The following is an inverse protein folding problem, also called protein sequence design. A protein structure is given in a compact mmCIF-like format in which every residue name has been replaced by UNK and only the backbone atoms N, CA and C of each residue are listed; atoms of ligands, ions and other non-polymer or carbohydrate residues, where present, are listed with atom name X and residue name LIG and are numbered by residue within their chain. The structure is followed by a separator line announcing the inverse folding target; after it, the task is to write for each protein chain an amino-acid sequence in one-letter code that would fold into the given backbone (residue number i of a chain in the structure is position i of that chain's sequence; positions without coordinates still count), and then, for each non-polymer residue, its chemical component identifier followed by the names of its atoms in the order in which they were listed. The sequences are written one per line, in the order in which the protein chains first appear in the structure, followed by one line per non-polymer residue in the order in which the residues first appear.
data_IF_618809140098
#
_entry.id   IF_618809140098
#
_cell.length_a   1.000
_cell.length_b   1.000
_cell.length_c   1.000
_cell.angle_alpha   90.00
_cell.angle_beta   90.00
_cell.angle_gamma   90.00
#
_symmetry.space_group_name_H-M   'P 1'
#
loop_
_entity.id
_entity.type
_entity.pdbx_description
1 polymer ?
#
# COMPACT_ATOMS: atom_id res chain seq x y z
N UNK A 1 18.02 -59.39 -53.11
CA UNK A 1 18.42 -59.09 -51.17
C UNK A 1 17.84 -58.18 -50.42
N UNK A 2 16.63 -58.30 -50.13
CA UNK A 2 16.24 -59.26 -49.10
C UNK A 2 16.91 -58.40 -47.57
N UNK A 3 16.04 -57.95 -46.61
CA UNK A 3 16.04 -57.47 -45.40
C UNK A 3 15.10 -56.44 -45.06
N UNK A 4 13.99 -57.09 -44.59
CA UNK A 4 12.82 -57.63 -43.99
C UNK A 4 13.73 -57.18 -42.43
N UNK A 5 12.78 -56.57 -41.07
CA UNK A 5 12.10 -56.91 -40.61
C UNK A 5 11.48 -55.38 -39.89
N UNK A 6 10.03 -55.30 -39.70
CA UNK A 6 9.30 -54.55 -38.35
C UNK A 6 9.46 -55.57 -37.22
N UNK A 7 9.87 -54.27 -36.14
CA UNK A 7 10.17 -54.60 -34.58
C UNK A 7 9.52 -53.79 -33.74
N UNK A 8 8.11 -54.07 -33.39
CA UNK A 8 7.45 -53.66 -32.06
C UNK A 8 8.24 -52.38 -31.07
N UNK A 9 7.07 -51.37 -31.14
CA UNK A 9 6.52 -51.13 -30.26
C UNK A 9 7.21 -50.53 -28.70
N UNK A 10 7.70 -49.44 -27.86
CA UNK A 10 7.39 -48.62 -26.71
C UNK A 10 6.59 -47.60 -26.62
N UNK A 11 5.73 -47.47 -26.10
CA UNK A 11 4.65 -46.45 -25.93
C UNK A 11 5.34 -45.93 -24.26
N UNK A 12 5.91 -44.92 -24.59
CA UNK A 12 6.42 -44.32 -23.11
C UNK A 12 5.40 -43.70 -22.79
N UNK A 13 4.00 -44.29 -21.85
CA UNK A 13 3.35 -43.55 -21.46
C UNK A 13 3.64 -42.73 -20.30
N UNK A 14 3.86 -41.29 -20.38
CA UNK A 14 4.09 -41.03 -18.96
C UNK A 14 2.80 -41.17 -17.55
N UNK A 15 4.20 -42.05 -16.73
CA UNK A 15 3.37 -42.22 -15.77
C UNK A 15 2.96 -41.38 -14.95
N UNK A 16 2.05 -40.79 -14.58
CA UNK A 16 0.97 -40.55 -13.49
C UNK A 16 1.74 -40.87 -11.95
N UNK A 17 2.75 -40.44 -11.51
CA UNK A 17 3.10 -40.35 -10.01
C UNK A 17 1.42 -40.27 -9.66
N UNK A 18 0.73 -40.74 -8.67
CA UNK A 18 -0.18 -39.68 -7.56
C UNK A 18 0.94 -39.09 -6.94
N UNK A 19 1.44 -38.05 -6.59
CA UNK A 19 1.86 -37.43 -5.85
C UNK A 19 1.21 -37.00 -5.25
N UNK A 20 0.38 -37.96 -3.50
CA UNK A 20 -0.20 -37.40 -2.34
C UNK A 20 -0.61 -35.83 -1.62
N UNK A 21 -1.48 -35.18 -2.97
CA UNK A 21 -1.06 -33.75 -2.20
C UNK A 21 -1.11 -33.28 -0.77
N UNK A 22 -1.20 -34.10 0.15
CA UNK A 22 -1.40 -33.95 1.58
C UNK A 22 0.39 -33.93 2.06
N UNK A 23 1.24 -33.94 1.47
CA UNK A 23 2.79 -34.04 2.33
C UNK A 23 3.44 -33.20 2.11
N UNK A 24 3.26 -32.17 0.20
CA UNK A 24 3.56 -30.78 -0.08
C UNK A 24 2.74 -29.50 0.87
N UNK A 25 1.61 -29.84 1.29
CA UNK A 25 1.01 -28.85 2.06
C UNK A 25 1.71 -28.85 3.67
N UNK A 26 1.72 -30.06 4.12
CA UNK A 26 2.50 -30.02 5.57
C UNK A 26 3.86 -29.60 5.26
N UNK A 27 4.73 -29.91 4.45
CA UNK A 27 6.09 -29.14 4.62
C UNK A 27 6.11 -27.98 4.66
N UNK A 28 4.72 -27.26 3.73
CA UNK A 28 4.43 -25.69 3.39
C UNK A 28 3.96 -25.04 4.99
N UNK A 29 3.01 -25.88 5.57
CA UNK A 29 2.84 -25.43 6.76
C UNK A 29 3.70 -25.52 7.73
N UNK A 30 4.72 -26.19 8.18
CA UNK A 30 5.77 -25.99 8.57
C UNK A 30 6.85 -25.09 8.75
N UNK A 31 7.01 -24.59 7.49
CA UNK A 31 7.90 -23.05 7.19
C UNK A 31 7.18 -22.25 7.30
N UNK A 32 6.17 -22.00 7.01
CA UNK A 32 5.02 -21.08 7.92
C UNK A 32 5.03 -20.80 9.63
N UNK A 33 4.83 -22.29 10.18
CA UNK A 33 4.91 -22.25 11.33
C UNK A 33 6.61 -21.57 12.27
N UNK A 34 7.58 -21.92 11.11
CA UNK A 34 8.80 -21.36 11.62
C UNK A 34 9.27 -20.17 10.84
N UNK A 35 8.76 -19.32 9.94
CA UNK A 35 8.86 -17.99 9.75
C UNK A 35 9.22 -17.41 11.06
N UNK A 36 10.56 -16.95 10.98
CA UNK A 36 10.74 -15.49 12.12
C UNK A 36 9.38 -14.67 11.54
N UNK A 37 8.89 -14.90 13.07
CA UNK A 37 7.88 -13.66 13.56
C UNK A 37 8.65 -12.79 13.66
N UNK A 38 9.06 -12.11 12.80
CA UNK A 38 9.10 -10.21 12.74
C UNK A 38 8.82 -9.93 14.40
N UNK A 39 9.29 -9.41 15.27
CA UNK A 39 8.93 -8.80 16.17
C UNK A 39 7.80 -8.14 16.17
N UNK A 40 6.37 -8.00 16.38
CA UNK A 40 5.78 -7.05 16.19
C UNK A 40 5.92 -6.04 17.26
N UNK A 41 6.37 -4.40 16.39
CA UNK A 41 6.86 -3.27 17.48
C UNK A 41 6.16 -3.35 18.90
N UNK A 42 6.55 -3.35 19.85
CA UNK A 42 6.12 -3.41 20.95
C UNK A 42 5.00 -1.99 21.16
N UNK A 43 4.00 -2.31 22.04
CA UNK A 43 3.14 -1.34 21.96
C UNK A 43 3.59 0.13 22.46
N UNK A 44 5.07 -0.02 23.92
CA UNK A 44 5.52 1.15 24.14
C UNK A 44 6.74 1.46 23.23
N UNK A 45 7.17 0.85 22.19
CA UNK A 45 8.16 1.33 21.20
C UNK A 45 6.93 2.27 20.29
N UNK A 46 5.87 1.51 19.89
CA UNK A 46 4.98 2.36 19.24
C UNK A 46 4.36 3.22 19.27
N UNK A 47 3.95 3.72 20.73
CA UNK A 47 3.60 5.10 21.39
C UNK A 47 4.99 5.78 21.85
N UNK A 48 6.11 5.61 21.62
CA UNK A 48 7.11 6.70 21.84
C UNK A 48 7.66 7.06 20.15
N UNK A 49 7.28 6.25 19.11
CA UNK A 49 7.84 6.45 17.90
C UNK A 49 6.63 7.58 17.68
N UNK A 50 5.33 7.48 18.20
CA UNK A 50 3.95 8.15 17.90
C UNK A 50 3.99 9.33 18.21
N UNK A 51 4.39 9.47 19.67
CA UNK A 51 4.33 10.95 19.87
C UNK A 51 5.95 11.66 19.24
N UNK A 52 6.48 11.03 19.38
CA UNK A 52 7.77 11.90 18.10
C UNK A 52 7.62 12.24 16.69
N UNK A 53 6.33 11.87 16.31
CA UNK A 53 6.03 12.34 14.79
C UNK A 53 5.16 13.38 14.97
N UNK A 54 5.22 14.39 13.62
CA UNK A 54 4.78 15.62 13.90
C UNK A 54 3.29 15.02 13.56
N UNK A 55 2.24 16.18 14.17
CA UNK A 55 0.77 15.78 13.66
C UNK A 55 0.51 16.21 12.51
N UNK A 56 -0.70 15.97 11.79
CA UNK A 56 -1.41 16.24 10.82
C UNK A 56 -3.33 15.79 10.74
N UNK A 57 -3.81 17.27 10.37
CA UNK A 57 -5.10 16.93 10.67
C UNK A 57 -5.99 16.40 9.32
N UNK A 58 -6.38 15.43 9.62
CA UNK A 58 -7.21 14.49 8.89
C UNK A 58 -8.87 14.41 9.00
N UNK A 59 -9.12 14.89 7.90
CA UNK A 59 -10.84 14.93 8.02
C UNK A 59 -10.86 13.92 7.12
N UNK A 60 -11.98 13.01 7.16
CA UNK A 60 -12.41 11.96 5.80
C UNK A 60 -14.25 12.14 6.27
N UNK A 61 -14.59 11.21 5.18
CA UNK A 61 -15.61 10.97 5.10
C UNK A 61 -15.75 9.43 4.06
N UNK A 62 -16.39 8.94 4.86
CA UNK A 62 -16.46 7.30 4.23
C UNK A 62 -18.04 6.91 3.75
N UNK A 63 -18.39 6.08 2.67
CA UNK A 63 -19.72 5.96 2.15
C UNK A 63 -19.69 4.66 1.94
N UNK A 64 -20.81 4.00 2.07
CA UNK A 64 -21.10 2.34 0.97
C UNK A 64 -21.45 1.72 2.36
N UNK A 65 -20.93 0.58 2.66
CA UNK A 65 -21.39 -0.14 4.21
C UNK A 65 -21.32 0.08 5.15
N UNK A 66 -20.15 1.02 5.69
CA UNK A 66 -19.76 1.83 6.70
C UNK A 66 -19.87 4.04 6.10
N UNK A 67 -20.94 4.29 7.13
CA UNK A 67 -21.23 5.67 6.66
C UNK A 67 -20.55 6.30 8.21
N UNK A 68 -19.57 7.91 7.88
CA UNK A 68 -18.78 8.19 9.23
C UNK A 68 -18.41 9.25 8.19
N UNK A 69 -17.84 10.29 8.96
CA UNK A 69 -17.54 11.47 8.87
C UNK A 69 -16.80 12.08 10.42
N UNK A 70 -15.09 12.29 10.24
CA UNK A 70 -14.56 12.22 11.31
C UNK A 70 -13.48 13.31 10.81
N UNK A 71 -13.20 14.06 11.61
CA UNK A 71 -12.03 15.38 11.91
C UNK A 71 -11.45 14.86 13.41
N UNK A 72 -9.98 14.74 12.73
CA UNK A 72 -8.78 14.41 13.73
C UNK A 72 -7.32 14.69 13.78
N UNK A 73 -6.92 14.99 14.82
CA UNK A 73 -5.20 15.29 14.51
C UNK A 73 -4.43 14.06 14.70
N UNK A 74 -3.72 13.67 14.02
CA UNK A 74 -3.17 12.15 14.14
C UNK A 74 -1.69 12.62 13.82
N UNK A 75 -0.98 12.00 14.53
CA UNK A 75 0.75 11.18 14.34
C UNK A 75 0.77 11.47 12.86
N UNK A 76 1.80 11.35 12.58
CA UNK A 76 2.05 11.40 10.59
C UNK A 76 3.76 11.28 10.58
N UNK A 77 3.80 10.29 9.34
CA UNK A 77 4.82 10.46 9.12
C UNK A 77 4.88 10.20 7.25
N UNK A 78 5.52 11.06 6.55
CA UNK A 78 5.67 11.36 5.27
C UNK A 78 7.11 10.87 4.91
N UNK A 79 6.65 9.64 3.92
CA UNK A 79 7.81 9.04 3.33
C UNK A 79 7.87 9.44 1.73
N UNK A 80 9.28 9.60 1.51
CA UNK A 80 9.04 10.19 -0.21
C UNK A 80 10.50 9.25 -0.86
N UNK A 81 10.26 8.56 -1.69
CA UNK A 81 11.10 7.87 -2.63
C UNK A 81 11.72 8.08 -4.16
N UNK A 82 12.92 8.32 -4.12
CA UNK A 82 13.54 8.94 -5.82
C UNK A 82 13.82 7.43 -6.53
N UNK A 83 12.85 7.36 -7.69
CA UNK A 83 13.10 6.54 -8.82
C UNK A 83 14.96 6.12 -8.77
N UNK A 84 15.18 5.19 -8.88
CA UNK A 84 16.77 5.04 -9.14
C UNK A 84 17.18 4.85 -10.86
N UNK A 85 16.26 4.98 -11.57
CA UNK A 85 16.45 4.98 -12.96
C UNK A 85 16.61 6.21 -13.91
N UNK A 86 15.48 7.00 -13.45
CA UNK A 86 15.03 8.34 -14.07
C UNK A 86 15.79 9.48 -13.43
N UNK A 87 16.77 9.82 -14.75
CA UNK A 87 17.58 11.06 -14.10
C UNK A 87 17.15 12.42 -14.43
N UNK A 88 17.57 13.57 -13.93
CA UNK A 88 17.23 15.27 -13.96
C UNK A 88 16.91 15.13 -15.78
N UNK A 89 15.59 15.89 -15.74
CA UNK A 89 15.75 16.79 -17.07
C UNK A 89 15.86 18.30 -16.88
N UNK A 90 16.25 18.29 -17.89
CA UNK A 90 17.08 19.72 -17.58
C UNK A 90 15.35 20.88 -17.49
N UNK A 91 15.53 21.44 -16.13
CA UNK A 91 14.81 22.59 -15.73
C UNK A 91 13.45 22.46 -15.16
N UNK A 92 13.23 20.73 -14.65
CA UNK A 92 12.03 20.54 -14.09
C UNK A 92 12.85 19.71 -12.67
N UNK A 93 12.01 19.25 -11.76
CA UNK A 93 12.17 18.79 -10.46
C UNK A 93 11.92 16.94 -10.65
N UNK A 94 12.75 16.94 -9.83
CA UNK A 94 13.53 15.11 -10.27
C UNK A 94 11.94 14.55 -10.13
N UNK A 95 11.55 14.07 -10.56
CA UNK A 95 10.34 12.93 -10.09
C UNK A 95 10.69 12.19 -8.64
N UNK A 96 9.94 11.85 -7.90
CA UNK A 96 9.88 11.05 -6.57
C UNK A 96 9.14 9.76 -7.46
N UNK A 97 9.47 8.53 -7.01
CA UNK A 97 9.10 7.09 -7.16
C UNK A 97 7.33 7.39 -6.60
N UNK A 98 7.73 7.96 -5.23
CA UNK A 98 5.95 7.93 -5.06
C UNK A 98 6.73 9.07 -3.78
N UNK A 99 5.33 9.49 -3.34
CA UNK A 99 4.95 10.13 -1.61
C UNK A 99 3.89 9.42 -1.14
N UNK A 100 3.91 9.03 -0.17
CA UNK A 100 2.55 8.15 1.07
C UNK A 100 3.38 9.13 2.48
N UNK A 101 1.58 9.27 2.28
CA UNK A 101 1.68 10.05 3.87
C UNK A 101 0.72 8.90 4.73
N UNK A 102 1.38 8.41 6.22
CA UNK A 102 1.16 7.43 6.57
C UNK A 102 0.32 8.72 7.99
N UNK A 103 -0.81 7.88 8.82
CA UNK A 103 -1.12 8.48 9.08
C UNK A 103 -1.13 7.26 10.48
N UNK A 104 -1.43 7.25 11.73
CA UNK A 104 -1.54 6.36 12.82
C UNK A 104 -2.10 6.97 14.13
N UNK A 105 -2.82 6.50 14.88
CA UNK A 105 -3.89 6.57 16.06
C UNK A 105 -3.27 5.86 17.22
N UNK A 106 -2.87 6.76 18.14
CA UNK A 106 -2.26 6.11 19.48
C UNK A 106 -3.48 5.28 20.55
N UNK A 107 -4.34 5.61 20.08
CA UNK A 107 -5.80 4.66 20.54
C UNK A 107 -6.80 5.24 19.18
N UNK A 108 -7.61 3.85 19.07
CA UNK A 108 -8.29 3.76 17.80
C UNK A 108 -9.53 4.79 18.15
N UNK A 109 -9.45 5.29 16.51
CA UNK A 109 -10.52 6.57 16.81
C UNK A 109 -11.83 6.13 15.87
N UNK A 110 -13.04 6.51 16.58
CA UNK A 110 -14.40 6.01 16.28
C UNK A 110 -14.77 6.44 15.35
N UNK A 111 -15.18 5.62 13.94
CA UNK A 111 -15.50 5.91 12.52
C UNK A 111 -16.77 4.76 12.46
N UNK A 112 -18.00 5.66 12.57
CA UNK A 112 -19.37 4.93 12.45
C UNK A 112 -19.81 3.59 13.17
N UNK A 113 -19.50 3.02 12.40
CA UNK A 113 -19.89 1.21 12.98
C UNK A 113 -18.47 0.36 13.19
N UNK A 114 -17.68 1.14 12.64
CA UNK A 114 -16.09 0.90 13.46
C UNK A 114 -15.22 2.01 13.73
N UNK A 115 -13.57 1.49 13.33
CA UNK A 115 -12.68 2.57 14.09
C UNK A 115 -11.70 2.81 13.06
N UNK A 116 -10.92 3.69 13.07
CA UNK A 116 -9.47 3.92 12.46
C UNK A 116 -8.42 3.82 12.75
N UNK A 117 -7.63 2.72 13.06
CA UNK A 117 -5.91 2.89 13.59
C UNK A 117 -4.72 3.53 13.01
N UNK A 118 -5.06 3.60 11.74
CA UNK A 118 -3.80 3.66 10.63
C UNK A 118 -5.11 4.18 8.91
N UNK A 119 -4.47 5.15 8.60
CA UNK A 119 -4.46 5.58 6.89
C UNK A 119 -3.16 5.62 6.41
N UNK A 120 -3.47 5.21 5.44
CA UNK A 120 -2.72 5.88 4.40
C UNK A 120 -2.66 5.74 2.90
N UNK A 121 -2.25 6.67 2.40
CA UNK A 121 -2.03 7.16 0.88
C UNK A 121 -1.22 7.73 -0.07
N UNK A 122 -0.68 7.02 -0.75
CA UNK A 122 0.31 7.19 -1.85
C UNK A 122 -0.33 8.18 -2.87
N UNK A 123 1.02 9.41 -3.16
CA UNK A 123 1.03 9.64 -4.87
C UNK A 123 2.09 9.20 -5.77
N UNK A 124 1.79 7.88 -6.41
CA UNK A 124 2.76 7.55 -7.27
C UNK A 124 3.66 8.64 -8.51
N UNK A 125 4.96 8.65 -8.77
CA UNK A 125 5.35 9.50 -9.63
C UNK A 125 4.85 10.78 -9.41
N UNK A 126 5.07 11.46 -7.81
CA UNK A 126 5.08 12.57 -7.56
C UNK A 126 5.78 13.65 -8.39
N UNK A 127 5.39 14.64 -8.81
CA UNK A 127 6.64 15.48 -9.68
C UNK A 127 6.33 16.99 -9.13
N UNK A 128 5.54 17.40 -7.87
CA UNK A 128 5.08 18.78 -6.99
C UNK A 128 3.85 18.48 -7.25
N UNK A 129 3.58 19.49 -6.60
CA UNK A 129 1.58 20.49 -6.39
C UNK A 129 0.96 19.88 -7.54
N UNK A 130 0.34 19.46 -7.72
CA UNK A 130 -0.84 19.21 -8.66
C UNK A 130 -2.06 17.75 -8.42
N UNK A 131 -2.74 17.51 -9.28
CA UNK A 131 -3.92 16.63 -9.32
C UNK A 131 -3.55 15.36 -10.59
N UNK A 132 -3.97 14.46 -9.76
CA UNK A 132 -3.02 12.90 -10.05
C UNK A 132 -4.46 11.99 -9.80
N UNK A 133 -4.71 11.77 -11.21
CA UNK A 133 -6.18 10.88 -11.59
C UNK A 133 -5.44 9.07 -11.27
N UNK A 134 -6.08 8.56 -10.83
CA UNK A 134 -5.45 6.99 -10.18
C UNK A 134 -5.28 6.26 -11.18
N UNK A 135 -6.28 5.95 -11.89
CA UNK A 135 -6.71 5.54 -13.58
C UNK A 135 -5.25 6.14 -14.69
N UNK A 136 -5.33 6.95 -14.57
CA UNK A 136 -4.10 7.09 -15.77
C UNK A 136 -2.92 7.28 -14.67
N UNK A 137 -2.08 7.05 -13.41
CA UNK A 137 -0.90 6.63 -13.11
C UNK A 137 -1.17 4.79 -13.17
N UNK A 138 -2.19 4.43 -13.09
CA UNK A 138 -1.94 3.07 -12.67
C UNK A 138 -1.73 2.55 -14.66
N UNK A 139 -2.43 2.99 -15.63
CA UNK A 139 -2.14 2.77 -16.77
C UNK A 139 -0.58 2.70 -17.38
N UNK A 140 -0.31 3.83 -16.33
CA UNK A 140 1.07 4.30 -17.08
C UNK A 140 2.05 3.42 -16.20
N UNK A 141 1.84 2.66 -15.35
CA UNK A 141 2.32 1.80 -14.19
C UNK A 141 2.42 0.93 -15.28
N UNK A 142 1.34 0.03 -15.43
CA UNK A 142 1.09 -0.77 -16.73
C UNK A 142 2.27 -0.47 -17.70
N UNK A 143 2.44 0.72 -17.97
CA UNK A 143 3.22 1.01 -19.43
C UNK A 143 4.66 0.88 -18.91
N UNK A 144 4.87 0.21 -17.92
CA UNK A 144 6.23 0.96 -16.97
C UNK A 144 6.96 2.39 -17.29
N UNK A 145 6.15 3.24 -17.31
CA UNK A 145 6.09 5.11 -17.27
C UNK A 145 6.50 5.06 -15.87
N UNK A 146 5.84 4.34 -14.75
CA UNK A 146 6.04 4.55 -13.76
C UNK A 146 6.24 3.50 -12.72
N UNK A 147 7.43 4.08 -12.08
CA UNK A 147 8.10 2.73 -11.82
C UNK A 147 7.29 2.26 -10.18
N UNK A 148 6.74 2.68 -9.36
CA UNK A 148 6.32 2.00 -8.29
C UNK A 148 4.56 2.28 -8.53
N UNK A 149 3.58 0.99 -7.89
CA UNK A 149 2.31 0.90 -8.54
C UNK A 149 1.89 -0.32 -7.11
N UNK A 150 1.62 0.56 -5.75
CA UNK A 150 1.36 -0.60 -4.85
C UNK A 150 -0.26 -0.21 -4.13
N UNK A 151 -0.86 -1.24 -3.59
CA UNK A 151 -2.29 -0.91 -3.98
C UNK A 151 -2.23 -0.68 -2.43
N UNK A 152 -1.46 -2.17 -1.46
CA UNK A 152 -1.38 -1.47 0.35
C UNK A 152 -1.23 0.08 0.43
N UNK A 153 -0.24 0.58 -0.19
CA UNK A 153 0.03 1.93 0.38
C UNK A 153 -1.06 3.13 0.34
N UNK A 154 -2.53 2.68 -0.28
CA UNK A 154 -3.32 2.89 0.12
C UNK A 154 -4.63 2.11 0.98
N UNK A 155 -4.32 2.28 2.50
CA UNK A 155 -4.99 1.98 3.30
C UNK A 155 -5.84 2.29 4.16
N UNK A 156 -7.01 1.97 4.65
CA UNK A 156 -7.46 2.48 6.02
C UNK A 156 -7.95 1.10 7.03
N UNK A 157 -7.33 1.07 7.68
CA UNK A 157 -7.27 0.12 8.73
C UNK A 157 -7.99 0.21 10.42
N UNK A 158 -8.61 -0.51 10.62
CA UNK A 158 -9.58 -0.72 11.80
C UNK A 158 -8.56 -0.93 13.04
N UNK A 159 -7.39 -1.64 12.22
CA UNK A 159 -6.49 -2.61 13.17
C UNK A 159 -5.00 -2.40 13.19
N UNK A 160 -4.35 -2.07 14.08
CA UNK A 160 -2.70 -2.18 13.88
C UNK A 160 -1.94 -2.59 12.73
N UNK A 161 -2.26 -3.67 13.12
CA UNK A 161 -1.57 -4.97 12.41
C UNK A 161 -2.08 -5.47 10.91
N UNK A 162 -3.33 -4.77 10.61
CA UNK A 162 -3.77 -4.73 9.42
C UNK A 162 -4.72 -6.34 9.54
N UNK A 163 -5.54 -6.38 8.95
CA UNK A 163 -6.39 -7.98 8.80
C UNK A 163 -7.74 -7.44 7.95
N UNK A 164 -8.39 -8.54 7.82
CA UNK A 164 -9.63 -9.32 6.90
C UNK A 164 -10.58 -7.83 6.73
N UNK A 165 -10.36 -6.94 7.95
CA UNK A 165 -11.27 -5.74 8.15
C UNK A 165 -10.88 -4.02 7.50
N UNK A 166 -9.40 -4.27 7.32
CA UNK A 166 -8.73 -3.27 6.36
C UNK A 166 -9.03 -3.36 4.92
N UNK A 167 -9.03 -1.95 4.87
CA UNK A 167 -9.50 -1.13 3.29
C UNK A 167 -8.59 -0.78 2.84
N UNK A 168 -8.52 -1.86 1.20
CA UNK A 168 -7.19 -1.02 0.42
C UNK A 168 -7.96 -0.67 -0.67
N UNK A 169 -7.43 0.19 -1.32
CA UNK A 169 -7.24 1.15 -3.35
C UNK A 169 -7.80 -0.27 -3.87
N UNK A 170 -9.28 -0.03 -4.28
CA UNK A 170 -10.27 -0.87 -5.04
C UNK A 170 -9.17 -1.00 -6.56
N UNK A 171 -8.70 -1.40 -6.96
CA UNK A 171 -8.09 -1.66 -7.94
C UNK A 171 -9.35 -1.95 -9.17
N UNK A 172 -10.11 -2.27 -9.14
CA UNK A 172 -10.85 -2.73 -10.34
C UNK A 172 -12.03 -1.65 -10.45
N UNK A 173 -12.38 -0.98 -9.03
CA UNK A 173 -13.10 0.37 -9.15
C UNK A 173 -12.67 1.56 -8.77
N UNK A 174 -11.06 1.61 -9.29
CA UNK A 174 -10.31 2.90 -9.85
C UNK A 174 -10.88 3.92 -10.89
N UNK A 175 -11.80 3.65 -11.71
CA UNK A 175 -12.17 4.81 -12.50
C UNK A 175 -12.56 5.91 -11.43
N UNK A 176 -12.19 7.72 -11.93
CA UNK A 176 -12.70 8.41 -11.39
C UNK A 176 -12.20 8.67 -9.60
N UNK A 177 -10.94 7.92 -9.26
CA UNK A 177 -10.31 8.36 -7.86
C UNK A 177 -9.41 9.08 -8.02
N UNK A 178 -8.98 9.82 -7.51
CA UNK A 178 -7.93 10.49 -7.60
C UNK A 178 -7.32 11.16 -6.08
N UNK A 179 -6.00 11.79 -6.48
CA UNK A 179 -5.23 12.32 -5.05
C UNK A 179 -5.20 13.72 -5.72
N UNK A 180 -5.04 15.04 -5.20
CA UNK A 180 -4.24 16.23 -4.99
C UNK A 180 -3.41 16.75 -4.03
N UNK A 181 -2.47 17.16 -4.48
CA UNK A 181 -1.40 17.80 -3.09
C UNK A 181 -1.33 19.47 -3.59
N UNK A 182 -1.05 20.06 -2.95
CA UNK A 182 -0.88 21.42 -2.67
C UNK A 182 0.87 21.74 -1.88
N UNK A 183 1.65 20.37 -1.24
CA UNK A 183 2.51 20.06 -0.23
C UNK A 183 2.25 20.31 0.73
N UNK A 184 1.41 21.57 0.93
CA UNK A 184 0.80 21.16 2.15
C UNK A 184 -0.35 20.74 2.60
N UNK A 185 -0.87 19.97 1.74
CA UNK A 185 -2.11 19.28 2.13
C UNK A 185 -2.49 18.46 1.36
N UNK A 186 -2.53 17.11 1.30
CA UNK A 186 -3.37 16.28 0.79
C UNK A 186 -4.86 16.53 0.63
N UNK A 187 -5.77 15.95 -0.55
CA UNK A 187 -6.67 15.64 -0.63
C UNK A 187 -7.01 14.66 -1.69
N UNK A 188 -8.25 13.57 -1.58
CA UNK A 188 -8.55 12.64 -2.02
C UNK A 188 -9.89 12.35 -1.93
N UNK A 189 -9.87 10.89 -3.36
CA UNK A 189 -11.25 10.65 -3.36
C UNK A 189 -11.09 9.12 -4.13
N UNK A 190 -11.15 7.87 -3.23
CA UNK A 190 -10.53 6.82 -3.29
C UNK A 190 -11.65 5.53 -3.11
N UNK A 191 -12.17 4.57 -3.76
CA UNK A 191 -13.07 3.35 -3.63
C UNK A 191 -12.22 2.63 -3.29
N UNK A 192 -11.98 1.86 -1.82
CA UNK A 192 -11.52 1.11 -1.18
C UNK A 192 -12.20 -0.37 -0.81
N UNK A 193 -11.83 -1.41 -0.66
CA UNK A 193 -12.61 -2.32 -0.78
C UNK A 193 -11.92 -3.58 0.39
N UNK A 194 -12.09 -4.03 1.29
CA UNK A 194 -12.27 -5.52 2.26
C UNK A 194 -12.74 -6.44 1.84
N UNK A 195 -12.09 -7.41 2.83
CA UNK A 195 -12.95 -8.84 2.47
C UNK A 195 -14.48 -8.91 2.73
N UNK A 196 -14.83 -7.83 3.51
CA UNK A 196 -15.93 -8.00 4.31
C UNK A 196 -16.92 -6.86 3.22
N UNK A 197 -16.73 -6.02 2.81
CA UNK A 197 -17.41 -4.65 2.47
C UNK A 197 -16.77 -3.60 1.13
N UNK A 198 -17.27 -2.95 0.85
CA UNK A 198 -16.82 -1.69 -0.08
C UNK A 198 -17.16 -0.03 0.19
N UNK A 199 -16.21 0.56 0.11
CA UNK A 199 -16.55 1.82 0.23
C UNK A 199 -16.05 3.03 -0.44
N UNK A 200 -16.34 4.00 -0.46
CA UNK A 200 -15.75 4.82 -1.15
C UNK A 200 -15.18 6.40 -0.09
N UNK A 201 -13.78 6.67 0.05
CA UNK A 201 -13.10 7.52 1.17
C UNK A 201 -12.84 8.59 0.49
N UNK A 202 -13.16 9.83 1.16
CA UNK A 202 -13.36 11.34 0.60
C UNK A 202 -12.60 11.67 1.18
N UNK A 203 -11.64 12.82 1.30
CA UNK A 203 -11.31 13.77 2.25
C UNK A 203 -9.58 14.02 1.70
N UNK A 204 -9.31 14.87 3.38
CA UNK A 204 -7.94 15.76 3.06
C UNK A 204 -6.87 15.52 4.71
N UNK A 205 -5.76 15.34 4.38
CA UNK A 205 -4.98 15.83 5.40
C UNK A 205 -4.15 16.92 4.83
N UNK A 206 -4.06 17.59 5.89
CA UNK A 206 -3.38 18.74 5.99
C UNK A 206 -2.62 18.83 7.47
N UNK A 207 -1.26 19.69 6.70
CA UNK A 207 0.04 20.01 7.89
C UNK A 207 -0.83 21.85 8.31
N UNK A 208 -0.30 22.16 9.61
CA UNK A 208 -0.47 23.06 9.97
C UNK A 208 0.76 24.54 9.30
N UNK A 209 1.80 24.01 9.05
CA UNK A 209 2.73 24.41 8.08
C UNK A 209 3.42 24.04 7.29
N UNK A 210 3.28 24.32 5.41
CA UNK A 210 4.00 23.44 4.79
C UNK A 210 6.06 23.24 5.10
N UNK A 211 6.32 24.52 6.08
CA UNK A 211 7.64 24.06 6.62
C UNK A 211 7.48 22.74 7.53
N UNK A 212 6.34 23.00 8.45
CA UNK A 212 6.03 21.58 9.23
C UNK A 212 5.34 20.61 8.51
N UNK A 213 5.52 20.30 7.36
CA UNK A 213 5.41 18.89 7.13
C UNK A 213 6.30 17.95 7.66
N UNK A 214 5.95 16.87 7.73
CA UNK A 214 6.66 15.82 8.47
C UNK A 214 7.80 15.71 8.00
N UNK A 215 8.61 15.55 8.81
CA UNK A 215 10.09 14.99 8.32
C UNK A 215 10.75 13.58 7.60
N UNK A 216 11.14 13.20 6.55
CA UNK A 216 11.69 12.16 5.82
C UNK A 216 12.19 10.86 6.89
N UNK A 217 11.19 10.16 8.04
CA UNK A 217 11.93 9.20 7.79
C UNK A 217 12.96 8.08 6.65
N UNK A 218 13.85 8.58 6.16
CA UNK A 218 14.82 8.15 5.30
C UNK A 218 15.86 8.40 5.12
N UNK A 219 16.61 9.09 6.26
CA UNK A 219 18.06 9.52 6.71
C UNK A 219 18.59 8.86 7.82
N UNK A 220 18.72 7.52 7.29
CA UNK A 220 19.73 6.61 8.03
C UNK A 220 21.02 7.48 7.76
N UNK A 221 21.56 8.01 8.64
CA UNK A 221 22.63 8.60 8.67
C UNK A 221 23.44 7.43 8.77
N UNK A 222 24.09 6.75 7.40
CA UNK A 222 25.36 6.56 7.42
C UNK A 222 26.56 7.57 7.92
N UNK A 223 26.58 7.73 9.21
CA UNK A 223 27.58 8.61 9.97
C UNK A 223 28.57 7.20 10.53
N UNK A 224 29.20 7.33 9.74
CA UNK A 224 31.11 6.91 10.16
C UNK A 224 31.87 6.11 10.68
#
# INVERSE_FOLDING_TARGET
MSWNQITAAATVTPALVPVEGGELLDEWSGLLENAPSFPAEGEEERRERLEELATATLSITVCGDVEATVTVDLPCDVIEERPTIFGAVDGEPEPLAWVIARLESLEPVPLGSTQLTSFSIAIPSHVGPGFYPLDELRQRAHSDEVAWWEVDDFHLSPEAQGGESTYYLDDEAITGAWVATTGASVAFDLPMASVVSEVRVTGTISWNDPATRPALLGQHTDAG
#
